data_IF_889547459236
#
_entry.id   IF_889547459236
#
_cell.length_a   1.000
_cell.length_b   1.000
_cell.length_c   1.000
_cell.angle_alpha   90.00
_cell.angle_beta   90.00
_cell.angle_gamma   90.00
#
_symmetry.space_group_name_H-M   'P 1'
#
loop_
_entity.id
_entity.type
_entity.pdbx_description
1 polymer ?
#
# COMPACT_ATOMS: atom_id res chain seq x y z
N UNK A 1 46.37 -46.58 60.14
CA UNK A 1 45.53 -46.08 60.27
C UNK A 1 45.07 -45.01 59.31
N UNK A 2 44.24 -45.80 58.69
CA UNK A 2 42.59 -45.34 58.45
C UNK A 2 42.41 -43.85 58.03
N UNK A 3 41.44 -43.78 56.90
CA UNK A 3 40.22 -44.81 56.54
C UNK A 3 39.89 -45.16 55.07
N UNK A 4 39.53 -45.49 54.41
CA UNK A 4 38.30 -45.93 53.04
C UNK A 4 37.26 -44.51 53.02
N UNK A 5 37.45 -44.15 51.34
CA UNK A 5 36.17 -44.18 50.87
C UNK A 5 36.15 -44.27 49.83
N UNK A 6 36.46 -44.88 48.22
CA UNK A 6 35.74 -45.14 47.71
C UNK A 6 34.57 -44.61 47.12
N UNK A 7 33.86 -44.38 46.37
CA UNK A 7 34.18 -44.91 44.72
C UNK A 7 33.12 -44.74 43.68
N UNK A 8 32.94 -44.38 42.08
CA UNK A 8 32.51 -44.85 41.05
C UNK A 8 33.08 -44.20 40.22
N UNK A 9 33.66 -45.23 39.15
CA UNK A 9 33.53 -45.41 37.41
C UNK A 9 32.56 -43.77 36.89
N UNK A 10 33.49 -43.66 35.34
CA UNK A 10 34.35 -44.60 34.73
C UNK A 10 34.38 -43.62 32.87
N UNK A 11 36.13 -44.25 32.94
CA UNK A 11 36.47 -43.91 31.53
C UNK A 11 36.12 -42.66 31.26
N UNK A 12 37.35 -42.10 30.75
CA UNK A 12 38.68 -42.66 29.47
C UNK A 12 38.45 -41.87 28.32
N UNK A 13 39.27 -41.47 27.92
CA UNK A 13 39.37 -41.06 26.01
C UNK A 13 40.11 -39.88 25.68
N UNK A 14 41.77 -39.27 25.64
CA UNK A 14 42.21 -38.55 24.35
C UNK A 14 41.56 -37.02 24.49
N UNK A 15 42.66 -36.43 25.16
CA UNK A 15 42.14 -34.85 25.01
C UNK A 15 43.61 -34.13 25.00
N UNK A 16 44.83 -35.40 24.77
CA UNK A 16 46.28 -35.18 25.16
C UNK A 16 47.34 -35.01 23.64
N UNK A 17 46.62 -35.89 22.12
CA UNK A 17 47.16 -35.51 21.23
C UNK A 17 47.34 -34.80 20.44
N UNK A 18 46.27 -33.88 20.36
CA UNK A 18 45.75 -33.14 19.23
C UNK A 18 46.77 -31.86 19.29
N UNK A 19 47.24 -31.22 20.55
CA UNK A 19 47.54 -29.80 21.19
C UNK A 19 49.21 -29.93 20.64
N UNK A 20 50.49 -31.44 20.82
CA UNK A 20 51.23 -31.14 20.37
C UNK A 20 51.97 -31.39 18.65
N UNK A 21 50.38 -31.57 17.75
CA UNK A 21 50.84 -31.65 15.81
C UNK A 21 50.52 -30.29 15.61
N UNK A 22 50.05 -29.31 16.33
CA UNK A 22 49.69 -27.60 16.12
C UNK A 22 51.17 -27.01 15.78
N UNK A 23 52.13 -27.25 16.77
CA UNK A 23 53.09 -26.15 16.54
C UNK A 23 54.99 -26.87 16.39
N UNK A 24 54.76 -27.62 15.00
CA UNK A 24 56.21 -28.39 14.65
C UNK A 24 55.74 -28.76 13.29
N UNK A 25 55.90 -27.83 11.98
CA UNK A 25 56.00 -27.89 10.83
C UNK A 25 55.70 -27.30 10.28
N UNK A 26 57.13 -26.18 10.41
CA UNK A 26 57.79 -24.39 9.38
C UNK A 26 59.07 -25.57 9.14
N UNK A 27 58.04 -25.67 7.77
CA UNK A 27 59.41 -25.57 6.41
C UNK A 27 59.27 -26.91 5.45
N UNK A 28 58.58 -26.88 4.30
CA UNK A 28 58.43 -27.27 2.83
C UNK A 28 56.96 -27.35 2.40
N UNK A 29 56.68 -26.58 2.44
CA UNK A 29 55.34 -25.99 1.66
C UNK A 29 55.91 -26.11 -0.18
N UNK A 30 56.49 -27.14 -0.82
CA UNK A 30 56.06 -27.22 -2.47
C UNK A 30 55.12 -26.69 -2.66
N UNK A 31 55.37 -26.31 -3.69
CA UNK A 31 54.27 -24.72 -4.47
C UNK A 31 53.50 -26.09 -5.05
N UNK A 32 52.53 -26.52 -4.15
CA UNK A 32 51.06 -27.02 -4.55
C UNK A 32 50.25 -26.17 -5.66
N UNK A 33 50.48 -26.34 -6.58
CA UNK A 33 49.11 -25.27 -7.27
C UNK A 33 48.01 -25.44 -6.85
N UNK A 34 47.19 -24.52 -6.13
CA UNK A 34 45.98 -24.29 -5.89
C UNK A 34 45.19 -24.95 -7.10
N UNK A 35 43.98 -25.60 -6.78
CA UNK A 35 43.23 -26.01 -7.76
C UNK A 35 42.61 -24.77 -8.50
N UNK A 36 42.48 -24.46 -9.84
CA UNK A 36 41.37 -23.41 -10.49
C UNK A 36 40.41 -23.05 -9.21
N UNK A 37 39.86 -22.22 -8.98
CA UNK A 37 38.85 -21.68 -7.82
C UNK A 37 37.72 -21.65 -8.09
N UNK A 38 36.90 -22.58 -7.48
CA UNK A 38 35.56 -23.67 -7.78
C UNK A 38 34.54 -22.05 -7.53
N UNK A 39 34.44 -21.19 -7.43
CA UNK A 39 33.55 -20.05 -7.20
C UNK A 39 33.08 -19.77 -9.09
N UNK A 40 33.78 -20.41 -9.77
CA UNK A 40 33.39 -20.28 -11.61
C UNK A 40 32.25 -21.16 -11.42
N UNK A 41 31.59 -22.34 -10.64
CA UNK A 41 30.85 -23.04 -10.67
C UNK A 41 29.19 -22.74 -10.80
N UNK A 42 29.39 -21.83 -9.56
CA UNK A 42 28.36 -21.34 -9.31
C UNK A 42 28.18 -19.99 -10.68
N UNK A 43 28.92 -19.41 -10.71
CA UNK A 43 28.62 -18.32 -11.22
C UNK A 43 28.17 -18.37 -13.04
N UNK A 44 29.34 -19.60 -13.16
CA UNK A 44 28.87 -20.04 -14.66
C UNK A 44 27.53 -21.11 -15.04
N UNK A 45 27.09 -21.42 -13.62
CA UNK A 45 26.04 -21.79 -13.75
C UNK A 45 24.79 -20.62 -14.34
N UNK A 46 24.57 -20.11 -13.23
CA UNK A 46 24.15 -18.27 -12.89
C UNK A 46 24.09 -17.73 -14.34
N UNK A 47 25.40 -17.58 -14.78
CA UNK A 47 25.21 -16.82 -16.13
C UNK A 47 24.69 -17.41 -17.35
N UNK A 48 24.30 -18.90 -17.17
CA UNK A 48 23.51 -19.88 -18.28
C UNK A 48 22.63 -20.07 -18.11
N UNK A 49 21.90 -19.83 -16.78
CA UNK A 49 20.69 -20.40 -16.27
C UNK A 49 19.54 -18.78 -16.16
N UNK A 50 20.40 -17.89 -16.12
CA UNK A 50 20.13 -16.45 -15.43
C UNK A 50 19.29 -16.63 -14.27
N UNK A 51 18.63 -17.53 -13.63
CA UNK A 51 18.09 -18.23 -12.34
C UNK A 51 18.35 -19.50 -11.76
N UNK A 52 18.51 -19.64 -10.29
CA UNK A 52 18.33 -21.07 -9.88
C UNK A 52 17.98 -21.18 -8.65
N UNK A 53 17.17 -22.34 -8.47
CA UNK A 53 16.99 -22.47 -7.26
C UNK A 53 17.74 -23.51 -6.21
N UNK A 54 18.04 -23.13 -5.03
CA UNK A 54 18.57 -24.17 -3.87
C UNK A 54 18.86 -25.12 -4.17
N UNK A 55 18.04 -26.33 -4.59
CA UNK A 55 18.51 -27.53 -5.14
C UNK A 55 19.18 -28.07 -6.61
N UNK A 56 18.72 -26.87 -7.44
CA UNK A 56 19.64 -26.89 -8.83
C UNK A 56 21.14 -26.39 -8.28
N UNK A 57 21.34 -25.73 -7.59
CA UNK A 57 22.91 -25.23 -7.45
C UNK A 57 23.51 -26.34 -6.30
N UNK A 58 22.52 -26.97 -5.86
CA UNK A 58 23.22 -28.41 -4.98
C UNK A 58 23.57 -29.31 -5.54
N UNK A 59 22.61 -29.45 -7.22
CA UNK A 59 22.91 -30.52 -8.13
C UNK A 59 24.03 -29.84 -8.89
N UNK A 60 24.40 -28.54 -9.33
CA UNK A 60 25.12 -27.87 -10.23
C UNK A 60 26.46 -28.12 -9.12
N UNK A 61 26.73 -27.83 -7.79
CA UNK A 61 27.92 -27.89 -6.66
C UNK A 61 28.21 -29.83 -6.33
N UNK A 62 27.36 -30.39 -6.95
CA UNK A 62 27.71 -31.80 -6.67
C UNK A 62 27.29 -32.04 -4.82
N UNK A 63 26.65 -31.43 -4.42
CA UNK A 63 26.72 -31.21 -2.48
C UNK A 63 25.30 -31.14 -1.95
N UNK A 64 24.91 -32.10 -0.78
CA UNK A 64 23.64 -31.72 0.01
C UNK A 64 23.88 -30.70 0.73
N UNK A 65 25.09 -30.12 1.13
CA UNK A 65 24.85 -29.17 2.26
C UNK A 65 24.76 -27.85 1.79
N UNK A 66 23.59 -27.05 2.07
CA UNK A 66 22.67 -26.04 2.16
C UNK A 66 23.74 -25.13 2.52
N UNK A 67 24.58 -25.02 3.56
CA UNK A 67 25.18 -23.96 4.00
C UNK A 67 26.68 -23.87 3.22
N UNK A 68 26.66 -24.87 2.61
CA UNK A 68 27.93 -24.87 1.62
C UNK A 68 27.27 -24.19 0.06
N UNK A 69 26.32 -23.96 -0.22
CA UNK A 69 25.73 -23.23 -1.38
C UNK A 69 25.51 -21.81 -0.63
N UNK A 70 24.98 -21.52 -0.13
CA UNK A 70 25.25 -20.18 0.84
C UNK A 70 26.57 -19.51 1.02
N UNK A 71 27.52 -20.28 1.51
CA UNK A 71 28.81 -19.54 1.09
C UNK A 71 29.72 -19.74 -0.15
N UNK A 72 29.01 -19.91 -1.15
CA UNK A 72 29.35 -19.93 -2.26
C UNK A 72 28.58 -18.36 -3.07
N UNK A 73 27.64 -18.62 -2.93
CA UNK A 73 26.62 -17.08 -3.31
C UNK A 73 26.72 -16.18 -2.55
N UNK A 74 27.28 -15.89 -1.30
CA UNK A 74 28.01 -14.68 -0.83
C UNK A 74 29.38 -14.41 -1.12
N UNK A 75 29.79 -15.15 -1.55
CA UNK A 75 31.28 -14.92 -2.13
C UNK A 75 30.88 -14.47 -3.76
N UNK A 76 29.80 -14.51 -4.02
CA UNK A 76 29.67 -13.93 -5.95
C UNK A 76 28.38 -12.78 -5.49
N UNK A 77 27.84 -12.31 -4.39
CA UNK A 77 27.51 -11.34 -4.41
C UNK A 77 25.92 -11.92 -4.79
N UNK A 78 25.33 -12.54 -4.60
CA UNK A 78 24.12 -13.25 -5.00
C UNK A 78 22.84 -12.08 -4.59
N UNK A 79 21.99 -12.06 -5.36
CA UNK A 79 20.43 -11.66 -5.09
C UNK A 79 19.31 -12.44 -4.78
N UNK A 80 18.32 -12.69 -4.15
CA UNK A 80 17.50 -13.54 -3.67
C UNK A 80 15.93 -12.93 -4.58
N UNK A 81 14.71 -13.48 -5.03
CA UNK A 81 13.69 -13.41 -5.58
C UNK A 81 12.40 -12.93 -4.44
N UNK A 82 12.35 -11.44 -4.50
CA UNK A 82 11.02 -11.35 -3.77
C UNK A 82 10.02 -12.02 -3.53
N UNK A 83 9.55 -12.64 -4.69
CA UNK A 83 8.53 -13.62 -5.16
C UNK A 83 9.00 -14.84 -4.67
N UNK A 84 7.87 -15.85 -4.77
CA UNK A 84 8.34 -17.38 -4.74
C UNK A 84 8.63 -17.45 -3.36
N UNK A 85 8.90 -16.66 -2.10
CA UNK A 85 9.39 -16.88 -1.17
C UNK A 85 10.80 -16.81 -1.12
N UNK A 86 11.52 -16.13 -2.05
CA UNK A 86 12.38 -15.81 -1.97
C UNK A 86 13.52 -17.12 -2.37
N UNK A 87 12.94 -18.36 -3.17
CA UNK A 87 13.22 -19.01 -3.77
C UNK A 87 14.38 -19.17 -4.54
N UNK A 88 14.66 -18.50 -5.35
CA UNK A 88 15.42 -17.51 -6.74
C UNK A 88 16.41 -17.53 -6.18
N UNK A 89 17.64 -17.52 -7.10
CA UNK A 89 18.97 -16.76 -6.62
C UNK A 89 19.35 -16.40 -7.79
N UNK A 90 19.89 -15.15 -8.26
CA UNK A 90 20.52 -14.60 -9.59
C UNK A 90 21.61 -13.75 -9.11
N UNK A 91 22.91 -13.77 -9.69
CA UNK A 91 23.65 -12.54 -9.45
C UNK A 91 23.28 -11.32 -9.96
N UNK A 92 23.74 -10.03 -9.77
CA UNK A 92 23.47 -8.62 -9.55
C UNK A 92 24.07 -8.39 -10.95
N UNK A 93 24.42 -9.22 -11.68
CA UNK A 93 24.83 -8.39 -13.02
C UNK A 93 24.32 -9.25 -14.48
N UNK A 94 23.33 -9.58 -13.99
CA UNK A 94 22.28 -10.41 -14.80
C UNK A 94 20.89 -9.67 -14.79
N UNK A 95 20.55 -8.99 -14.02
CA UNK A 95 19.12 -8.36 -14.08
C UNK A 95 18.97 -7.14 -14.77
N UNK A 96 18.59 -6.61 -15.60
CA UNK A 96 18.34 -5.60 -16.29
C UNK A 96 16.69 -4.82 -15.98
N UNK A 97 17.14 -3.80 -14.42
CA UNK A 97 16.24 -2.80 -13.83
C UNK A 97 15.54 -2.18 -14.64
N UNK A 98 13.84 -2.30 -14.51
CA UNK A 98 13.15 -1.45 -14.81
C UNK A 98 13.32 0.23 -14.23
N UNK A 99 12.25 1.00 -14.40
CA UNK A 99 12.16 2.19 -13.67
C UNK A 99 12.08 2.51 -12.23
N UNK A 100 11.40 1.10 -11.75
CA UNK A 100 11.26 0.92 -10.70
C UNK A 100 11.80 0.24 -9.89
N UNK A 101 13.09 -0.34 -10.41
CA UNK A 101 14.08 -1.06 -9.86
C UNK A 101 13.76 -2.91 -9.85
N UNK A 102 13.02 -2.74 -10.42
CA UNK A 102 12.37 -4.15 -10.72
C UNK A 102 12.67 -5.27 -12.47
N UNK A 103 13.02 -6.25 -11.88
CA UNK A 103 13.22 -7.16 -13.27
C UNK A 103 12.65 -8.24 -12.52
N UNK A 104 12.18 -8.82 -13.97
CA UNK A 104 11.08 -10.29 -13.89
C UNK A 104 12.03 -11.28 -15.37
N UNK A 105 12.09 -12.72 -14.48
CA UNK A 105 12.34 -13.54 -15.50
C UNK A 105 11.21 -14.48 -15.47
N UNK A 106 10.89 -15.26 -16.08
CA UNK A 106 9.32 -16.46 -16.05
C UNK A 106 8.66 -16.47 -15.02
N UNK A 107 8.18 -15.59 -14.91
CA UNK A 107 7.18 -14.67 -13.50
C UNK A 107 7.69 -14.61 -12.30
N UNK A 108 9.27 -14.99 -11.93
CA UNK A 108 9.87 -14.76 -10.83
C UNK A 108 10.27 -13.38 -10.92
N UNK A 109 10.52 -12.53 -10.00
CA UNK A 109 10.63 -11.48 -9.60
C UNK A 109 11.61 -10.96 -8.47
N UNK A 110 12.36 -9.98 -8.97
CA UNK A 110 13.91 -9.70 -8.22
C UNK A 110 13.82 -7.59 -8.43
N UNK A 111 14.10 -7.61 -7.29
CA UNK A 111 14.01 -6.07 -6.82
C UNK A 111 15.75 -5.83 -6.41
N UNK A 112 16.14 -4.06 -7.03
CA UNK A 112 17.51 -3.88 -6.45
C UNK A 112 17.21 -3.42 -5.10
N UNK A 113 16.47 -3.25 -4.30
CA UNK A 113 16.46 -3.45 -2.99
C UNK A 113 16.27 -5.18 -2.34
N UNK A 114 16.38 -5.69 -2.80
CA UNK A 114 16.70 -7.21 -2.28
C UNK A 114 15.33 -7.92 -2.24
N UNK A 115 14.51 -7.84 -0.95
CA UNK A 115 13.47 -8.08 -0.61
C UNK A 115 11.81 -7.37 -0.67
N UNK A 116 11.03 -7.84 -0.46
CA UNK A 116 9.44 -7.21 -0.53
C UNK A 116 9.53 -6.14 0.18
N UNK A 117 9.92 -6.27 1.81
CA UNK A 117 10.01 -5.11 2.52
C UNK A 117 10.45 -4.07 2.47
N UNK A 118 11.84 -4.31 1.99
CA UNK A 118 12.52 -3.27 0.91
C UNK A 118 12.01 -2.22 0.32
N UNK A 119 11.79 -2.93 -0.84
CA UNK A 119 11.79 -2.61 -1.87
C UNK A 119 9.65 -2.01 -1.79
N UNK A 120 8.82 -2.74 -0.94
CA UNK A 120 7.80 -1.84 -0.94
C UNK A 120 7.96 -0.29 -0.09
N UNK A 121 8.75 -0.26 0.61
CA UNK A 121 9.32 0.61 1.51
C UNK A 121 10.34 1.75 0.71
N UNK A 122 11.18 1.47 -0.50
CA UNK A 122 11.42 2.58 -1.18
C UNK A 122 10.55 3.08 -1.95
N UNK A 123 9.86 2.57 -2.62
CA UNK A 123 8.48 2.55 -3.80
C UNK A 123 7.66 3.43 -3.40
N UNK A 124 7.19 3.22 -1.78
CA UNK A 124 6.35 4.18 -0.78
C UNK A 124 7.54 5.88 -0.97
N UNK A 125 8.61 5.41 -0.70
CA UNK A 125 9.44 6.78 -0.26
C UNK A 125 9.50 7.68 -1.54
N UNK A 126 9.76 7.05 -2.54
CA UNK A 126 9.61 7.45 -3.85
C UNK A 126 8.57 7.79 -4.80
N UNK A 127 7.56 7.48 -4.24
CA UNK A 127 6.34 7.58 -4.73
C UNK A 127 5.89 9.04 -5.07
N UNK A 128 5.76 9.82 -5.84
CA UNK A 128 4.87 11.60 -5.90
C UNK A 128 3.72 11.57 -5.41
N UNK A 129 2.83 10.47 -5.33
CA UNK A 129 1.39 10.53 -4.73
C UNK A 129 0.78 9.42 -3.73
N UNK A 130 1.92 8.85 -3.27
CA UNK A 130 1.70 8.04 -2.56
C UNK A 130 1.37 6.30 -3.50
N UNK A 131 1.21 5.61 -2.51
CA UNK A 131 0.76 4.46 -3.27
C UNK A 131 -0.72 3.61 -2.20
N UNK A 132 -1.77 2.93 -3.13
CA UNK A 132 -2.15 1.92 -2.62
C UNK A 132 -1.78 0.42 -2.51
N UNK A 133 -2.03 -0.37 -1.81
CA UNK A 133 -1.69 -1.41 -1.80
C UNK A 133 -2.32 -2.11 -3.20
N UNK A 134 -3.55 -1.69 -4.09
CA UNK A 134 -3.75 -2.65 -5.44
C UNK A 134 -2.85 -1.68 -6.50
N UNK A 135 -2.50 -1.08 -6.31
CA UNK A 135 -1.50 -0.03 -7.34
C UNK A 135 -0.17 -0.59 -7.08
N UNK A 136 0.21 -1.05 -5.98
CA UNK A 136 1.65 -1.52 -6.07
C UNK A 136 1.19 -3.68 -6.30
N UNK A 137 0.52 -4.06 -5.80
CA UNK A 137 -0.01 -5.13 -6.57
C UNK A 137 0.13 -5.42 -7.51
N UNK A 138 0.07 -4.59 -8.49
CA UNK A 138 -0.52 -4.20 -9.94
C UNK A 138 1.16 -3.96 -10.51
N UNK A 139 1.90 -3.45 -9.99
CA UNK A 139 3.58 -3.22 -10.08
C UNK A 139 4.41 -4.38 -9.82
N UNK A 140 4.40 -4.84 -8.59
CA UNK A 140 5.19 -6.19 -7.98
C UNK A 140 4.49 -7.42 -8.46
N UNK A 141 3.47 -7.60 -9.14
CA UNK A 141 2.63 -8.90 -9.37
C UNK A 141 2.41 -9.36 -7.88
N UNK A 142 2.80 -9.20 -6.51
CA UNK A 142 2.80 -10.27 -5.22
C UNK A 142 2.05 -9.25 -4.52
N UNK A 143 1.14 -10.21 -3.69
CA UNK A 143 0.51 -9.45 -2.65
C UNK A 143 1.30 -8.53 -1.57
N UNK A 144 0.85 -7.24 -1.20
CA UNK A 144 1.99 -6.59 -0.37
C UNK A 144 1.21 -5.82 1.03
N UNK A 145 -0.10 -6.30 1.25
CA UNK A 145 -0.84 -5.83 2.37
C UNK A 145 -0.22 -6.42 3.75
N UNK A 146 0.39 -7.09 3.77
CA UNK A 146 1.14 -8.09 4.71
C UNK A 146 2.46 -7.25 5.19
N UNK A 147 3.32 -7.07 4.56
CA UNK A 147 4.32 -6.31 3.97
C UNK A 147 4.15 -4.73 4.64
N UNK A 148 3.09 -4.17 3.66
CA UNK A 148 2.50 -2.76 4.00
C UNK A 148 2.73 -2.72 5.60
N UNK A 149 1.52 -3.62 5.97
CA UNK A 149 1.04 -3.37 7.72
C UNK A 149 2.36 -4.01 8.87
N UNK A 150 3.57 -4.22 8.32
CA UNK A 150 5.06 -4.86 9.17
C UNK A 150 5.27 -3.10 8.74
N UNK A 151 5.33 -2.75 7.52
CA UNK A 151 6.07 -1.16 8.12
C UNK A 151 5.45 -0.13 8.23
N UNK A 152 3.93 -0.04 8.49
CA UNK A 152 3.51 0.49 9.30
C UNK A 152 3.55 0.27 10.48
N UNK A 153 3.31 -0.61 10.93
CA UNK A 153 3.76 -1.01 12.55
C UNK A 153 4.72 -0.39 13.33
N UNK A 154 6.09 -1.11 12.21
CA UNK A 154 6.87 -0.97 12.29
C UNK A 154 7.69 1.13 12.58
N UNK A 155 6.46 1.91 11.91
CA UNK A 155 6.42 2.95 11.82
C UNK A 155 7.31 3.48 10.74
N UNK A 156 7.61 2.52 9.95
CA UNK A 156 8.70 3.38 9.09
C UNK A 156 7.96 3.89 7.70
N UNK A 157 6.84 4.15 7.27
CA UNK A 157 5.60 4.40 6.49
C UNK A 157 4.45 4.84 7.10
N UNK A 158 3.97 5.99 6.93
CA UNK A 158 2.57 6.19 7.18
C UNK A 158 1.16 6.35 6.08
N UNK A 159 0.15 5.58 7.01
CA UNK A 159 -1.31 5.51 6.08
C UNK A 159 -2.54 6.48 6.03
N UNK A 160 -3.17 6.96 5.33
CA UNK A 160 -4.19 7.88 5.65
C UNK A 160 -4.98 7.14 4.35
N UNK A 161 -6.79 7.22 4.82
CA UNK A 161 -7.61 6.57 4.68
C UNK A 161 -8.28 7.61 3.51
N UNK A 162 -8.30 7.69 2.32
CA UNK A 162 -8.47 8.38 1.30
C UNK A 162 -9.78 7.47 0.35
N UNK A 163 -10.88 8.61 0.45
CA UNK A 163 -12.12 7.89 -0.42
C UNK A 163 -12.27 6.34 -0.29
N UNK A 164 -12.21 6.12 1.11
CA UNK A 164 -12.22 4.61 1.15
C UNK A 164 -11.36 3.87 1.31
N UNK A 165 -10.33 3.77 0.69
CA UNK A 165 -8.94 3.00 0.28
C UNK A 165 -7.77 3.69 1.37
N UNK A 166 -6.82 2.45 1.78
CA UNK A 166 -5.34 3.19 2.57
C UNK A 166 -4.61 3.22 1.79
N UNK A 167 -4.37 4.73 1.40
CA UNK A 167 -2.63 4.85 0.82
C UNK A 167 -2.06 5.02 1.53
N UNK A 168 -0.89 4.59 0.99
CA UNK A 168 0.26 4.82 1.75
C UNK A 168 1.72 5.68 1.62
N UNK A 169 2.49 6.33 2.67
CA UNK A 169 3.00 7.29 2.37
C UNK A 169 4.27 7.30 3.06
N UNK A 170 5.22 8.19 2.67
CA UNK A 170 6.30 8.85 3.25
C UNK A 170 6.30 8.76 4.93
N UNK A 171 7.01 8.76 5.81
CA UNK A 171 6.83 8.91 7.16
C UNK A 171 8.07 10.53 7.37
N UNK A 172 8.71 10.90 6.39
CA UNK A 172 8.72 11.94 6.46
C UNK A 172 8.24 13.07 6.38
N UNK A 173 7.59 14.14 7.04
CA UNK A 173 6.82 14.78 6.79
C UNK A 173 6.19 15.74 5.92
N UNK A 174 7.71 16.35 5.55
CA UNK A 174 7.20 17.55 3.78
C UNK A 174 6.92 16.60 2.90
N UNK A 175 7.63 15.50 2.93
CA UNK A 175 7.63 14.68 1.62
C UNK A 175 6.32 14.07 1.37
N UNK A 176 5.38 13.79 2.86
CA UNK A 176 4.25 13.40 2.68
C UNK A 176 3.30 14.48 2.83
N UNK A 177 3.47 15.67 2.92
CA UNK A 177 2.73 16.88 2.49
C UNK A 177 2.77 16.87 0.71
N UNK A 178 3.28 16.90 0.13
CA UNK A 178 3.87 16.62 -1.30
C UNK A 178 2.76 15.36 -2.00
N UNK A 179 3.23 14.32 -1.38
CA UNK A 179 2.74 13.28 -1.89
C UNK A 179 0.84 13.78 -1.59
N UNK A 180 0.45 14.19 -0.23
CA UNK A 180 -0.59 14.03 -0.74
C UNK A 180 -1.55 15.28 -1.14
N UNK A 181 -1.19 16.29 -1.98
CA UNK A 181 -1.35 17.16 -2.19
C UNK A 181 -1.45 16.87 -4.02
N UNK A 182 -0.43 15.91 -4.21
CA UNK A 182 -0.37 15.18 -5.73
C UNK A 182 -1.39 14.29 -5.96
N UNK A 183 -1.76 13.81 -4.61
CA UNK A 183 -2.52 12.80 -4.67
C UNK A 183 -4.00 13.35 -4.49
N UNK A 184 -4.36 14.31 -3.99
CA UNK A 184 -5.93 14.77 -4.08
C UNK A 184 -5.81 15.74 -5.56
N UNK A 185 -4.73 16.07 -6.11
CA UNK A 185 -4.80 16.81 -7.90
C UNK A 185 -4.85 15.37 -8.58
N UNK A 186 -4.68 14.46 -8.41
CA UNK A 186 -4.40 13.21 -9.47
C UNK A 186 -5.63 12.80 -9.18
N UNK A 187 -6.38 12.47 -8.09
CA UNK A 187 -8.00 12.25 -7.75
C UNK A 187 -8.93 13.23 -8.60
N UNK A 188 -8.60 14.59 -8.13
CA UNK A 188 -9.19 15.40 -8.90
C UNK A 188 -9.67 15.11 -9.70
N UNK A 189 -8.48 15.36 -10.85
CA UNK A 189 -7.88 15.50 -12.04
C UNK A 189 -8.68 14.18 -12.79
N UNK A 190 -9.01 12.84 -11.86
CA UNK A 190 -9.18 11.55 -12.82
C UNK A 190 -11.11 11.79 -12.20
N UNK A 191 -11.48 12.42 -11.45
CA UNK A 191 -12.88 12.43 -11.57
C UNK A 191 -13.47 13.68 -11.85
N UNK A 192 -12.70 14.66 -12.42
CA UNK A 192 -13.13 16.10 -13.56
C UNK A 192 -12.53 15.46 -14.67
N UNK A 193 -11.65 14.83 -15.11
CA UNK A 193 -11.55 14.12 -16.39
C UNK A 193 -10.82 15.43 -17.20
N UNK A 194 -10.30 16.54 -16.64
CA UNK A 194 -9.41 17.28 -17.56
C UNK A 194 -8.00 17.59 -17.18
N UNK A 195 -7.55 17.92 -18.29
CA UNK A 195 -5.90 18.63 -18.58
C UNK A 195 -6.07 20.09 -17.97
N UNK A 196 -4.80 20.19 -17.05
CA UNK A 196 -4.14 21.66 -17.04
C UNK A 196 -4.79 22.85 -17.49
N UNK A 197 -5.44 23.22 -18.27
CA UNK A 197 -5.96 25.00 -18.32
C UNK A 197 -7.21 24.85 -17.13
N UNK A 198 -7.10 24.25 -15.83
CA UNK A 198 -7.69 23.37 -14.97
C UNK A 198 -7.83 25.18 -13.70
N UNK A 199 -6.60 26.10 -13.64
CA UNK A 199 -7.09 27.14 -12.68
C UNK A 199 -7.90 28.07 -13.05
N UNK A 200 -8.26 28.50 -14.39
CA UNK A 200 -9.44 29.28 -14.98
C UNK A 200 -11.00 28.54 -14.84
N UNK A 201 -10.47 26.93 -15.54
CA UNK A 201 -11.39 26.13 -15.82
C UNK A 201 -12.15 25.65 -14.53
N UNK A 202 -11.64 26.00 -13.24
CA UNK A 202 -12.10 25.30 -11.82
C UNK A 202 -13.06 26.55 -11.37
N UNK A 203 -12.64 28.04 -12.11
CA UNK A 203 -13.66 28.98 -11.60
C UNK A 203 -14.62 28.78 -12.78
N UNK A 204 -14.62 28.24 -13.76
CA UNK A 204 -15.99 28.14 -14.72
C UNK A 204 -16.45 27.35 -14.59
N UNK A 205 -16.20 25.73 -14.17
CA UNK A 205 -16.52 25.08 -13.35
C UNK A 205 -17.53 25.09 -12.01
N UNK A 206 -16.63 25.88 -11.14
CA UNK A 206 -17.70 25.75 -9.90
C UNK A 206 -18.75 27.19 -10.53
N UNK A 207 -18.57 28.06 -11.22
CA UNK A 207 -19.79 29.25 -11.64
C UNK A 207 -20.83 28.10 -12.65
N UNK A 208 -20.29 27.13 -13.22
CA UNK A 208 -21.14 26.18 -13.96
C UNK A 208 -21.84 25.20 -12.93
N UNK A 209 -21.47 24.68 -12.16
CA UNK A 209 -22.27 24.10 -10.45
C UNK A 209 -22.87 24.92 -9.92
N UNK A 210 -22.33 26.20 -9.32
CA UNK A 210 -23.16 27.05 -8.96
C UNK A 210 -24.70 27.85 -9.89
N UNK A 211 -24.22 27.39 -11.25
CA UNK A 211 -25.03 28.12 -11.85
C UNK A 211 -26.14 26.71 -12.08
N UNK A 212 -25.72 25.55 -12.47
CA UNK A 212 -26.67 24.57 -12.53
C UNK A 212 -27.41 24.06 -10.95
N UNK A 213 -26.54 24.48 -10.06
CA UNK A 213 -27.39 24.06 -8.42
C UNK A 213 -28.48 25.32 -8.09
N UNK A 214 -28.21 26.59 -8.91
CA UNK A 214 -29.71 27.51 -8.99
C UNK A 214 -30.98 26.79 -9.93
N UNK A 215 -30.49 26.26 -10.76
CA UNK A 215 -31.76 25.49 -11.65
C UNK A 215 -32.51 24.34 -11.16
N UNK A 216 -31.94 23.87 -9.62
CA UNK A 216 -32.17 23.07 -9.23
C UNK A 216 -33.49 23.25 -8.15
N UNK A 217 -34.34 22.34 -7.96
CA UNK A 217 -35.44 22.76 -6.54
C UNK A 217 -35.01 22.39 -5.24
N UNK A 218 -35.39 22.92 -4.56
CA UNK A 218 -34.96 22.85 -3.03
C UNK A 218 -34.42 21.13 -2.56
N UNK A 219 -35.53 20.40 -3.07
CA UNK A 219 -35.18 18.99 -2.86
C UNK A 219 -33.97 18.48 -3.65
N UNK A 220 -33.94 18.59 -4.78
CA UNK A 220 -32.86 18.02 -6.05
C UNK A 220 -31.66 18.66 -5.21
N UNK A 221 -31.58 20.17 -4.67
CA UNK A 221 -30.36 20.74 -3.90
C UNK A 221 -29.92 20.55 -2.95
N UNK A 222 -30.27 19.73 -1.93
CA UNK A 222 -30.24 19.26 -0.68
C UNK A 222 -29.60 17.86 -1.02
N UNK A 223 -30.39 17.22 -1.48
CA UNK A 223 -30.05 15.77 -2.52
C UNK A 223 -28.39 16.00 -2.79
N UNK A 224 -28.10 16.63 -3.79
CA UNK A 224 -27.19 17.29 -4.54
C UNK A 224 -25.85 17.38 -3.85
N UNK A 225 -26.33 18.31 -3.18
CA UNK A 225 -25.43 18.48 -2.14
C UNK A 225 -24.47 17.78 -1.26
N UNK A 226 -25.79 16.70 -1.03
CA UNK A 226 -25.67 15.79 0.05
C UNK A 226 -25.02 14.63 -0.40
N UNK A 227 -25.07 14.49 -2.18
CA UNK A 227 -24.11 13.37 -2.52
C UNK A 227 -22.36 13.99 -2.80
N UNK A 228 -22.25 15.51 -3.02
CA UNK A 228 -21.28 16.13 -3.52
C UNK A 228 -20.03 15.96 -1.93
N UNK A 229 -20.98 16.29 -0.95
CA UNK A 229 -20.49 15.99 0.76
C UNK A 229 -20.00 14.69 0.67
N UNK A 230 -20.85 13.52 0.68
CA UNK A 230 -20.44 12.34 0.06
C UNK A 230 -19.19 11.68 -0.09
N UNK A 231 -19.26 12.06 -1.23
CA UNK A 231 -18.03 11.94 -2.34
C UNK A 231 -16.95 12.77 -1.72
N UNK A 232 -17.05 13.89 -1.32
CA UNK A 232 -16.34 14.50 -0.20
C UNK A 232 -14.95 13.92 0.78
N UNK A 233 -16.07 13.17 1.59
CA UNK A 233 -15.43 12.45 2.57
C UNK A 233 -15.65 13.38 3.99
N UNK A 234 -14.52 13.12 5.28
CA UNK A 234 -14.51 14.27 6.34
C UNK A 234 -14.53 15.75 6.20
N UNK A 235 -15.15 16.32 6.53
CA UNK A 235 -14.91 17.43 6.44
C UNK A 235 -16.22 18.07 4.92
N UNK A 236 -16.57 17.49 4.12
CA UNK A 236 -17.44 17.51 2.33
C UNK A 236 -18.59 18.07 3.16
N UNK A 237 -19.45 18.16 4.09
CA UNK A 237 -20.96 18.75 4.43
C UNK A 237 -20.42 20.32 4.59
N UNK A 238 -19.10 20.63 5.33
CA UNK A 238 -18.73 21.93 5.34
C UNK A 238 -18.04 22.71 4.13
N UNK A 239 -17.13 22.12 3.26
CA UNK A 239 -16.93 22.63 2.37
C UNK A 239 -17.85 22.67 1.33
N UNK A 240 -18.71 21.30 1.23
CA UNK A 240 -19.80 21.84 0.38
C UNK A 240 -21.06 22.74 0.61
N UNK A 241 -20.96 23.02 1.85
CA UNK A 241 -21.75 23.71 2.50
C UNK A 241 -21.23 25.49 2.12
N UNK A 242 -20.05 25.93 2.31
CA UNK A 242 -19.40 26.84 2.03
C UNK A 242 -19.36 27.17 0.24
N UNK A 243 -19.37 26.66 -0.34
CA UNK A 243 -19.27 26.04 -1.89
C UNK A 243 -20.64 26.71 -2.75
N UNK A 244 -21.76 25.77 -2.00
CA UNK A 244 -23.04 26.09 -2.80
C UNK A 244 -23.98 27.10 -1.69
N UNK A 245 -23.52 28.25 -0.67
CA UNK A 245 -24.15 28.80 0.11
C UNK A 245 -25.08 27.98 1.02
N UNK A 246 -25.06 27.16 1.20
CA UNK A 246 -25.75 26.49 2.11
C UNK A 246 -25.72 26.29 3.36
N UNK A 247 -26.83 25.99 4.27
CA UNK A 247 -26.51 25.83 5.44
C UNK A 247 -25.63 23.91 6.06
N UNK A 248 -24.50 23.90 6.94
CA UNK A 248 -23.91 22.30 6.99
C UNK A 248 -24.93 21.11 7.52
N UNK A 249 -26.06 21.96 8.07
CA UNK A 249 -27.09 20.70 8.84
C UNK A 249 -27.95 20.28 7.11
N UNK A 250 -27.91 21.42 6.61
CA UNK A 250 -28.87 20.96 5.12
C UNK A 250 -28.32 20.36 4.36
N UNK A 251 -26.85 20.26 4.11
CA UNK A 251 -26.37 19.26 3.54
C UNK A 251 -26.02 17.78 4.28
N UNK A 252 -26.29 17.80 5.37
CA UNK A 252 -25.67 16.45 6.50
C UNK A 252 -26.98 15.94 6.35
N UNK A 253 -28.42 16.73 6.43
CA UNK A 253 -29.64 16.13 6.16
C UNK A 253 -30.22 15.71 4.75
N UNK A 254 -29.34 15.96 3.38
CA UNK A 254 -29.57 15.64 2.38
C UNK A 254 -28.87 14.05 2.11
N UNK A 255 -27.48 14.40 2.78
CA UNK A 255 -26.35 12.96 2.47
C UNK A 255 -27.44 11.75 3.61
N UNK A 256 -27.78 12.23 4.12
CA UNK A 256 -28.80 11.03 4.98
C UNK A 256 -29.88 10.74 4.60
N UNK A 257 -30.92 11.62 3.93
CA UNK A 257 -31.92 10.67 3.40
C UNK A 257 -31.08 10.60 1.77
N UNK A 258 -30.66 10.61 1.27
CA UNK A 258 -30.15 10.19 -0.01
C UNK A 258 -29.57 8.62 0.37
N UNK A 259 -28.99 8.39 1.40
CA UNK A 259 -28.90 6.97 1.52
C UNK A 259 -29.32 6.20 2.11
N UNK A 260 -29.67 6.90 3.31
CA UNK A 260 -31.37 6.37 4.41
C UNK A 260 -32.49 6.30 3.32
N UNK A 261 -32.72 5.99 2.45
CA UNK A 261 -33.46 5.07 1.44
C UNK A 261 -34.88 6.00 1.78
N UNK A 262 -34.79 7.41 1.98
CA UNK A 262 -35.99 8.18 1.86
C UNK A 262 -35.87 9.42 1.11
N UNK A 263 -36.44 8.91 -0.32
CA UNK A 263 -36.40 9.49 -1.19
C UNK A 263 -37.71 9.68 -1.80
N UNK A 264 -38.39 9.94 -1.92
CA UNK A 264 -39.88 10.58 -2.08
C UNK A 264 -39.44 10.80 -3.82
N UNK A 265 -39.54 9.71 -4.68
CA UNK A 265 -39.35 9.75 -6.24
C UNK A 265 -40.80 10.49 -7.14
N UNK A 266 -41.94 10.34 -6.70
CA UNK A 266 -43.10 10.98 -7.59
C UNK A 266 -43.54 11.88 -6.87
N UNK A 267 -43.39 12.83 -5.96
CA UNK A 267 -43.88 14.19 -5.86
C UNK A 267 -42.77 15.25 -5.11
N UNK A 268 -42.97 16.24 -5.47
CA UNK A 268 -42.54 17.37 -5.18
C UNK A 268 -42.91 17.92 -3.92
N UNK A 269 -44.40 17.96 -3.85
CA UNK A 269 -45.11 18.38 -2.57
C UNK A 269 -45.63 17.10 -1.80
N UNK A 270 -45.69 17.70 -0.60
CA UNK A 270 -46.47 16.71 0.43
C UNK A 270 -47.79 17.29 0.37
N UNK A 271 -48.52 15.70 0.22
CA UNK A 271 -50.12 15.47 0.34
C UNK A 271 -50.06 16.44 2.08
N UNK A 272 -51.43 17.38 1.20
CA UNK A 272 -52.15 18.32 2.38
C UNK A 272 -51.54 19.77 2.31
N UNK A 273 -50.54 20.24 1.57
CA UNK A 273 -49.74 21.46 1.87
C UNK A 273 -50.39 22.82 0.87
N UNK A 274 -52.11 22.39 1.00
CA UNK A 274 -52.57 23.73 0.01
C UNK A 274 -52.84 24.46 1.41
N UNK A 275 -53.24 25.61 1.10
CA UNK A 275 -53.73 26.86 1.49
C UNK A 275 -55.35 26.62 2.16
N UNK A 276 -55.23 26.30 3.65
CA UNK A 276 -56.24 26.33 3.99
C UNK A 276 -57.73 26.93 3.70
N UNK A 277 -58.81 26.66 3.00
CA UNK A 277 -59.78 27.70 2.91
C UNK A 277 -60.18 28.29 4.02
N UNK A 278 -59.95 29.28 3.75
CA UNK A 278 -61.04 30.44 5.10
C UNK A 278 -62.41 29.87 5.00
N UNK A 279 -63.53 29.40 5.93
CA UNK A 279 -64.58 29.14 5.80
C UNK A 279 -65.14 30.45 5.75
N UNK A 280 -66.18 30.75 4.65
CA UNK A 280 -67.11 31.88 5.01
C UNK A 280 -68.15 31.77 6.31
N UNK A 281 -67.48 32.89 6.93
CA UNK A 281 -68.93 32.97 7.62
C UNK A 281 -70.01 33.10 7.27
N UNK A 282 -71.00 32.25 8.15
CA UNK A 282 -72.70 32.34 7.15
C UNK A 282 -73.26 34.16 7.48
N UNK A 283 -73.34 35.10 7.02
CA UNK A 283 -74.57 36.08 7.73
C UNK A 283 -74.87 35.33 8.37
N UNK A 284 -75.41 36.07 9.37
CA UNK A 284 -76.48 35.40 10.49
C UNK A 284 -78.07 36.72 9.86
N UNK A 285 -78.98 36.14 9.14
CA UNK A 285 -80.03 36.57 8.80
C UNK A 285 -81.07 37.44 10.14
N UNK A 286 -80.70 38.74 10.29
CA UNK A 286 -81.73 39.08 11.50
C UNK A 286 -83.42 38.84 10.79
N UNK A 287 -84.05 37.73 11.82
CA UNK A 287 -85.63 37.76 11.49
C UNK A 287 -86.38 38.92 12.69
N UNK A 288 -86.48 40.33 11.99
CA UNK A 288 -87.36 40.72 12.57
C UNK A 288 -88.90 40.88 12.34
N UNK A 289 -89.53 40.96 12.79
CA UNK A 289 -91.23 40.75 12.76
C UNK A 289 -91.31 39.61 13.04
N UNK A 290 -92.47 39.73 14.41
CA UNK A 290 -93.64 40.34 14.93
C UNK A 290 -94.19 39.91 15.82
N UNK A 291 -94.83 40.31 16.84
CA UNK A 291 -96.09 40.71 17.25
C UNK A 291 -96.11 41.40 18.80
#
# INVERSE_FOLDING_TARGET
MAIFDNMWLTWAGDWGIVVLIYMQNRSNYTIMKKPPGDSDTVQAFLHRKRIATLEQLKAALCTTGTMTVFRRLKKVGYMSSYSHRGKYYTLPEIPEFDEHGLWSYHSVWFSQHGNLLATVKELVEEATAGWTSQELERILQVEVKRPLLQLYQGKDIEREKLFGVYTYFSLSGDKRRSQLLMREKSVFDATVGLPTEIEALSHELKAAIILFFSLLDEQQRRLYAGLEAHKMGHGGDRKIAELLGLDVHTVAKGRRDLFGWKIQRDRVRKEGAGRKTKEKKRRRFSNESGA
#
